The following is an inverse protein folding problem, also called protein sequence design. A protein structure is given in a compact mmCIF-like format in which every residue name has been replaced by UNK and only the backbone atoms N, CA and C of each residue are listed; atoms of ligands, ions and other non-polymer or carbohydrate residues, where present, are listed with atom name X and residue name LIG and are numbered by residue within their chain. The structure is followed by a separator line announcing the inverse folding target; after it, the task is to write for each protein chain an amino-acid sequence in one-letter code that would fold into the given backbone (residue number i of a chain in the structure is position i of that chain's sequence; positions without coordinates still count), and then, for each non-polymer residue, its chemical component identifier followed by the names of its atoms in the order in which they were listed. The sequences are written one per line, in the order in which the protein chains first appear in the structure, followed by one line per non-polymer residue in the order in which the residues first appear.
data_IF_076356779880
#
_entry.id   IF_076356779880
#
_cell.length_a   1.000
_cell.length_b   1.000
_cell.length_c   1.000
_cell.angle_alpha   90.00
_cell.angle_beta   90.00
_cell.angle_gamma   90.00
#
_symmetry.space_group_name_H-M   'P 1'
#
loop_
_entity.id
_entity.type
_entity.pdbx_description
1 polymer ?
#
# COMPACT_ATOMS: atom_id res chain seq x y z
N UNK A 1 9.60 -13.90 11.71
CA UNK A 1 8.74 -13.76 12.44
C UNK A 1 8.51 -12.40 12.05
N UNK A 2 8.03 -11.97 10.73
CA UNK A 2 7.87 -10.88 10.28
C UNK A 2 7.12 -9.79 10.76
N UNK A 3 6.92 -8.36 10.16
CA UNK A 3 6.26 -7.54 10.47
C UNK A 3 4.70 -7.51 10.68
N UNK A 4 4.07 -7.45 11.63
CA UNK A 4 2.50 -7.44 11.44
C UNK A 4 1.31 -6.61 12.02
N UNK A 5 1.83 -5.64 12.78
CA UNK A 5 1.23 -5.02 13.45
C UNK A 5 1.04 -2.92 12.76
N UNK A 6 2.24 -3.26 12.24
CA UNK A 6 1.88 -1.63 11.61
C UNK A 6 1.20 -1.38 9.95
N UNK A 7 0.79 -2.62 9.57
CA UNK A 7 0.47 -2.75 8.47
C UNK A 7 -1.17 -2.63 8.61
N UNK A 8 -1.86 -3.30 9.96
CA UNK A 8 -2.94 -2.83 10.45
C UNK A 8 -3.05 -1.21 10.97
N UNK A 9 -2.35 -0.89 11.19
CA UNK A 9 -2.59 0.90 11.61
C UNK A 9 -3.65 1.54 11.13
N UNK A 10 -3.90 1.78 9.80
CA UNK A 10 -4.71 2.32 8.84
C UNK A 10 -6.59 1.46 9.72
N UNK A 11 -6.60 0.18 9.44
CA UNK A 11 -7.26 -0.33 9.99
C UNK A 11 -8.05 0.26 10.86
N UNK A 12 -7.06 0.14 11.81
CA UNK A 12 -7.59 -0.12 13.52
C UNK A 12 -7.90 1.29 13.96
N UNK A 13 -7.23 2.53 12.61
CA UNK A 13 -7.75 3.82 13.44
C UNK A 13 -9.12 4.01 13.07
N UNK A 14 -9.37 3.16 11.33
CA UNK A 14 -10.91 3.64 10.97
C UNK A 14 -11.91 2.99 11.94
N UNK A 15 -10.82 1.45 12.53
CA UNK A 15 -12.13 0.94 13.96
C UNK A 15 -12.38 1.53 14.57
N UNK A 16 -10.83 2.33 15.47
CA UNK A 16 -11.44 2.63 16.46
C UNK A 16 -12.05 4.29 16.51
N UNK A 17 -11.54 5.07 15.14
CA UNK A 17 -12.47 6.39 14.85
C UNK A 17 -13.17 6.17 13.68
N UNK A 18 -14.59 5.37 13.73
CA UNK A 18 -15.30 5.89 12.65
C UNK A 18 -15.89 6.86 12.48
N UNK A 19 -16.23 7.17 10.83
CA UNK A 19 -16.89 8.55 10.99
C UNK A 19 -15.85 10.03 10.66
N UNK A 20 -14.48 9.37 10.08
CA UNK A 20 -13.42 10.63 10.49
C UNK A 20 -13.22 11.15 8.92
N UNK A 21 -13.03 12.41 8.86
CA UNK A 21 -12.53 13.00 7.35
C UNK A 21 -11.19 12.54 6.99
N UNK A 22 -10.95 13.25 5.63
CA UNK A 22 -9.14 12.82 5.28
C UNK A 22 -8.32 13.52 6.21
N UNK A 23 -8.55 14.33 6.51
CA UNK A 23 -8.11 15.71 7.13
C UNK A 23 -7.47 14.86 8.94
N UNK A 24 -8.97 14.50 9.24
CA UNK A 24 -8.87 14.07 10.48
C UNK A 24 -7.97 12.26 10.39
N UNK A 25 -8.52 11.07 9.50
CA UNK A 25 -7.74 9.98 9.18
C UNK A 25 -5.70 10.25 8.80
N UNK A 26 -5.32 11.32 7.83
CA UNK A 26 -4.44 11.87 7.93
C UNK A 26 -3.73 12.08 9.64
N UNK A 27 -4.19 13.32 9.89
CA UNK A 27 -3.78 13.51 11.32
C UNK A 27 -3.41 12.37 12.31
N UNK A 28 -4.59 11.30 12.28
CA UNK A 28 -4.48 9.71 13.48
C UNK A 28 -3.45 8.86 12.86
N UNK A 29 -2.80 9.42 11.21
CA UNK A 29 -2.03 8.64 10.96
C UNK A 29 -0.73 9.06 10.90
N UNK A 30 -0.27 10.44 11.39
CA UNK A 30 0.33 11.21 11.75
C UNK A 30 1.05 10.81 13.16
N UNK A 31 -0.02 10.75 14.14
CA UNK A 31 -0.30 10.78 15.25
C UNK A 31 0.62 9.17 15.64
N UNK A 32 0.50 8.16 14.79
CA UNK A 32 0.79 6.99 15.02
C UNK A 32 2.30 6.69 15.04
N UNK A 33 3.13 6.53 15.82
CA UNK A 33 4.63 5.88 15.33
C UNK A 33 4.98 4.92 15.86
N UNK A 34 5.65 4.20 14.41
CA UNK A 34 6.11 2.84 14.77
C UNK A 34 7.34 2.57 13.90
N UNK A 35 8.43 1.60 14.16
CA UNK A 35 9.59 1.16 13.87
C UNK A 35 9.79 -0.20 13.15
N UNK A 36 9.85 0.18 11.89
CA UNK A 36 9.35 -0.90 11.36
C UNK A 36 10.65 -2.11 11.48
N UNK A 37 11.77 -1.67 11.27
CA UNK A 37 13.41 -2.36 11.75
C UNK A 37 13.95 -2.50 12.83
N UNK A 38 13.06 -1.71 13.89
CA UNK A 38 13.89 -1.82 15.52
C UNK A 38 13.08 -3.03 16.14
N UNK A 39 14.04 -3.83 17.09
CA UNK A 39 13.36 -4.33 18.10
C UNK A 39 13.69 -3.80 19.23
N UNK A 40 12.67 -3.01 20.19
CA UNK A 40 13.06 -2.93 21.33
C UNK A 40 13.39 -3.83 23.08
N UNK A 41 13.76 -3.74 23.90
CA UNK A 41 14.27 -4.17 25.05
C UNK A 41 12.84 -4.23 26.01
N UNK A 42 12.61 -5.06 26.84
CA UNK A 42 11.66 -5.11 27.58
C UNK A 42 11.16 -3.85 28.41
N UNK A 43 12.69 -3.63 29.09
CA UNK A 43 12.22 -2.39 29.73
C UNK A 43 11.98 -0.94 29.01
N UNK A 44 12.26 -0.85 27.91
CA UNK A 44 12.02 0.21 26.85
C UNK A 44 10.74 0.68 27.50
N UNK A 45 10.38 2.01 27.10
CA UNK A 45 9.35 2.90 27.07
C UNK A 45 8.18 2.49 26.44
N UNK A 46 7.02 2.16 26.45
CA UNK A 46 5.86 2.22 25.71
C UNK A 46 5.86 2.67 24.76
N UNK A 47 6.20 4.27 24.11
CA UNK A 47 6.28 5.13 23.35
C UNK A 47 7.42 5.18 22.33
N UNK A 48 8.25 3.91 22.75
CA UNK A 48 9.59 4.05 22.13
C UNK A 48 9.23 3.76 20.73
N UNK A 49 10.19 4.55 19.80
CA UNK A 49 9.99 4.32 18.35
C UNK A 49 11.48 5.14 18.01
N UNK A 50 11.55 4.76 16.14
CA UNK A 50 12.52 5.07 15.31
C UNK A 50 11.73 6.47 14.55
N UNK A 51 12.76 7.48 15.08
CA UNK A 51 12.32 8.56 14.02
C UNK A 51 12.74 8.65 12.40
N UNK A 52 13.89 8.22 12.29
CA UNK A 52 14.33 7.39 11.20
C UNK A 52 13.10 7.03 9.44
N UNK A 53 12.58 6.43 10.15
CA UNK A 53 11.29 6.04 9.47
C UNK A 53 10.16 6.01 9.99
N UNK A 54 9.38 7.43 10.05
CA UNK A 54 8.18 8.03 10.20
C UNK A 54 7.88 8.42 8.66
N UNK A 55 6.30 7.96 8.76
CA UNK A 55 5.63 8.83 7.64
C UNK A 55 5.82 10.62 7.46
N UNK A 56 6.98 10.79 7.08
CA UNK A 56 6.65 12.46 6.92
C UNK A 56 6.49 12.80 5.91
N UNK A 57 5.22 13.69 5.96
CA UNK A 57 4.74 15.18 5.42
C UNK A 57 4.68 14.80 4.00
N UNK A 58 3.69 14.38 3.45
CA UNK A 58 2.96 14.56 1.83
C UNK A 58 1.75 14.32 2.40
N UNK A 59 1.27 14.75 3.88
CA UNK A 59 -0.04 13.98 4.15
C UNK A 59 -1.68 13.44 3.85
N UNK A 60 -1.93 14.27 2.57
CA UNK A 60 -3.21 13.71 1.73
C UNK A 60 -2.39 12.55 0.55
N UNK A 61 -1.37 12.97 0.36
CA UNK A 61 -0.77 11.82 -0.83
C UNK A 61 -0.67 10.23 -0.10
N UNK A 62 0.19 10.40 1.00
CA UNK A 62 0.38 9.66 1.75
C UNK A 62 -0.96 8.98 2.25
N UNK A 63 -2.32 9.53 2.55
CA UNK A 63 -3.40 8.77 2.85
C UNK A 63 -4.00 8.53 1.74
N UNK A 64 -3.63 8.95 0.68
CA UNK A 64 -4.60 8.83 -0.82
C UNK A 64 -3.85 7.03 -1.61
N UNK A 65 -2.17 7.07 -1.29
CA UNK A 65 -1.73 5.48 -1.17
C UNK A 65 -2.33 5.07 -0.14
N UNK A 66 -2.04 4.91 1.08
CA UNK A 66 -2.76 4.02 2.23
C UNK A 66 -4.10 3.90 1.84
N UNK A 67 -4.92 4.53 1.42
CA UNK A 67 -6.30 4.04 0.67
C UNK A 67 -6.32 3.38 -0.77
N UNK A 68 -5.42 3.56 -1.27
CA UNK A 68 -5.48 2.60 -2.39
C UNK A 68 -6.42 3.63 -3.36
N UNK A 69 -6.70 5.32 -3.37
CA UNK A 69 -7.68 5.77 -4.20
C UNK A 69 -6.92 5.87 -5.72
N UNK A 70 -7.67 5.94 -6.63
CA UNK A 70 -7.72 6.18 -8.06
C UNK A 70 -6.73 7.29 -7.97
N UNK A 71 -6.24 7.60 -9.25
CA UNK A 71 -6.35 8.90 -9.98
C UNK A 71 -7.36 9.47 -11.03
N UNK A 72 -7.68 10.21 -10.80
CA UNK A 72 -8.73 11.18 -11.06
C UNK A 72 -8.02 11.38 -13.20
N UNK A 73 -9.56 11.52 -13.38
CA UNK A 73 -9.81 11.54 -15.19
C UNK A 73 -8.70 12.83 -15.67
N UNK A 74 -8.86 14.02 -14.83
CA UNK A 74 -7.92 14.91 -15.22
C UNK A 74 -6.47 15.04 -15.14
N UNK A 75 -5.86 14.55 -14.30
CA UNK A 75 -4.72 14.12 -13.83
C UNK A 75 -4.56 12.45 -14.41
N UNK A 76 -4.87 11.54 -15.34
CA UNK A 76 -4.42 10.95 -16.60
C UNK A 76 -4.40 11.59 -17.39
N UNK A 77 -5.39 12.37 -18.06
CA UNK A 77 -4.92 13.22 -19.47
C UNK A 77 -3.53 14.37 -18.78
N UNK A 78 -3.60 14.89 -18.02
CA UNK A 78 -2.36 15.90 -17.22
C UNK A 78 -1.32 14.76 -17.95
N UNK A 79 -1.01 13.37 -17.25
CA UNK A 79 0.36 13.06 -16.94
C UNK A 79 -0.16 11.97 -18.54
N UNK A 80 -0.75 11.72 -19.21
CA UNK A 80 -0.75 11.07 -20.64
C UNK A 80 0.57 11.58 -21.54
N UNK A 81 0.83 13.00 -21.25
CA UNK A 81 2.05 13.68 -21.80
C UNK A 81 1.65 14.02 -23.86
N UNK A 82 2.32 14.57 -24.60
CA UNK A 82 2.08 15.11 -25.41
C UNK A 82 3.22 14.14 -26.69
N UNK A 83 2.90 14.37 -27.53
CA UNK A 83 4.01 14.26 -29.05
C UNK A 83 4.51 15.79 -29.48
N UNK A 84 5.72 15.73 -29.70
CA UNK A 84 6.02 16.57 -30.96
C UNK A 84 5.86 16.60 -32.09
N UNK A 85 6.16 17.31 -32.92
CA UNK A 85 6.15 17.31 -34.17
C UNK A 85 6.53 15.97 -35.25
N UNK A 86 7.42 15.53 -34.63
CA UNK A 86 8.30 13.95 -35.19
C UNK A 86 7.75 12.90 -34.64
N UNK A 87 6.26 13.00 -33.94
CA UNK A 87 5.57 12.03 -33.15
C UNK A 87 6.45 11.54 -31.68
N UNK A 88 7.57 12.29 -31.12
CA UNK A 88 8.45 11.97 -30.09
C UNK A 88 7.25 12.34 -28.87
N UNK A 89 7.52 11.42 -27.82
CA UNK A 89 6.68 11.78 -26.64
C UNK A 89 7.57 12.92 -26.27
N UNK A 90 6.87 14.26 -25.53
CA UNK A 90 7.17 14.97 -24.57
C UNK A 90 6.30 14.41 -23.03
N UNK A 91 7.16 14.37 -22.26
CA UNK A 91 6.19 13.76 -21.00
C UNK A 91 5.81 15.21 -20.11
N UNK A 92 4.33 14.84 -19.56
CA UNK A 92 4.24 15.62 -18.77
C UNK A 92 5.00 16.00 -17.37
N UNK A 93 4.80 17.08 -17.06
CA UNK A 93 6.05 17.67 -16.19
C UNK A 93 5.90 16.93 -14.62
N UNK A 94 7.14 16.57 -13.99
CA UNK A 94 7.14 15.43 -13.07
C UNK A 94 7.94 16.03 -11.65
N UNK A 95 7.04 15.42 -10.41
CA UNK A 95 7.66 15.98 -9.30
C UNK A 95 8.40 15.33 -8.61
N UNK A 96 9.52 15.55 -8.13
CA UNK A 96 10.81 14.81 -7.18
C UNK A 96 9.99 14.52 -6.01
N UNK A 97 10.32 13.08 -5.62
CA UNK A 97 9.88 12.54 -4.42
C UNK A 97 10.85 12.81 -3.69
N UNK A 98 11.38 13.69 -3.32
CA UNK A 98 11.67 14.48 -2.19
C UNK A 98 11.84 15.87 -1.94
N UNK A 99 11.53 16.88 -2.91
CA UNK A 99 11.49 17.96 -2.98
C UNK A 99 10.24 18.92 -3.57
N UNK A 100 10.29 20.15 -2.89
CA UNK A 100 9.30 20.76 -3.93
C UNK A 100 9.93 21.23 -5.30
N UNK A 101 10.04 20.24 -6.47
CA UNK A 101 11.49 20.40 -7.42
C UNK A 101 10.37 19.87 -8.61
N UNK A 102 9.81 20.22 -9.73
CA UNK A 102 9.43 19.66 -11.12
C UNK A 102 10.36 20.00 -12.23
N UNK A 103 10.20 18.74 -12.69
CA UNK A 103 10.98 18.80 -14.11
C UNK A 103 9.89 18.62 -15.34
N UNK A 104 10.60 19.74 -16.15
CA UNK A 104 9.42 20.52 -17.49
C UNK A 104 10.15 19.93 -18.23
N UNK A 105 9.53 18.62 -19.24
CA UNK A 105 10.24 18.72 -19.93
C UNK A 105 9.77 19.32 -21.18
N UNK A 106 10.96 20.30 -22.10
CA UNK A 106 10.85 21.54 -22.47
C UNK A 106 10.79 21.16 -23.97
N UNK A 107 11.68 19.86 -24.76
CA UNK A 107 11.57 19.78 -25.84
C UNK A 107 12.59 18.82 -26.19
N UNK A 108 12.26 17.80 -27.37
CA UNK A 108 13.62 17.01 -27.69
C UNK A 108 14.60 18.04 -27.95
N UNK A 109 15.76 17.52 -28.45
CA UNK A 109 16.76 17.46 -28.78
C UNK A 109 17.62 16.93 -30.05
N UNK A 110 17.10 16.94 -31.05
CA UNK A 110 17.44 15.81 -32.14
C UNK A 110 18.46 16.03 -32.61
N UNK A 111 19.31 14.88 -33.06
CA UNK A 111 21.21 14.35 -33.61
C UNK A 111 20.80 14.01 -34.88
N UNK A 112 21.88 14.18 -35.56
CA UNK A 112 21.76 13.56 -36.35
C UNK A 112 21.85 12.39 -37.00
N UNK A 113 21.19 11.74 -37.57
CA UNK A 113 20.85 10.26 -38.21
C UNK A 113 21.86 9.34 -37.85
N UNK A 114 22.04 7.91 -37.06
CA UNK A 114 22.62 6.70 -37.30
C UNK A 114 22.19 5.96 -37.30
N UNK A 115 23.28 5.02 -38.14
CA UNK A 115 22.89 3.87 -38.41
C UNK A 115 23.46 2.91 -37.39
N UNK A 116 22.51 2.16 -36.47
CA UNK A 116 23.26 1.19 -35.81
C UNK A 116 22.91 -0.48 -35.43
N UNK A 117 23.61 -1.14 -34.47
CA UNK A 117 22.80 -2.60 -34.81
C UNK A 117 21.93 -2.65 -33.49
N UNK A 118 21.21 -2.99 -33.18
CA UNK A 118 20.81 -3.46 -32.05
C UNK A 118 19.58 -4.94 -31.26
N UNK A 119 19.80 -5.17 -30.06
CA UNK A 119 19.19 -6.51 -30.29
C UNK A 119 18.39 -6.46 -29.31
N UNK A 120 16.70 -6.62 -29.45
CA UNK A 120 15.52 -6.83 -28.73
C UNK A 120 14.41 -7.85 -28.28
N UNK A 121 13.92 -7.60 -27.17
CA UNK A 121 13.24 -8.38 -26.87
C UNK A 121 11.54 -8.36 -27.18
N UNK A 122 11.22 -7.18 -27.97
CA UNK A 122 10.16 -7.08 -28.30
C UNK A 122 10.24 -6.41 -30.18
N UNK A 123 9.23 -6.87 -30.37
CA UNK A 123 8.98 -6.13 -32.20
C UNK A 123 9.17 -4.80 -32.00
N UNK A 124 10.18 -4.39 -33.37
CA UNK A 124 10.33 -2.72 -33.45
C UNK A 124 9.13 -2.50 -34.18
N UNK A 125 9.10 -0.97 -34.61
CA UNK A 125 8.18 -0.33 -35.60
C UNK A 125 9.13 0.53 -35.90
N UNK A 126 8.68 1.39 -37.32
CA UNK A 126 9.12 2.34 -37.33
C UNK A 126 8.27 3.40 -36.82
N UNK A 127 9.02 4.86 -36.31
CA UNK A 127 8.26 5.48 -35.35
C UNK A 127 8.18 4.92 -34.05
N UNK A 128 8.76 3.80 -33.59
CA UNK A 128 8.78 3.69 -32.32
C UNK A 128 10.12 4.77 -32.03
N UNK A 129 10.09 4.57 -30.34
CA UNK A 129 10.75 5.32 -29.24
C UNK A 129 12.21 3.75 -28.95
N UNK A 130 13.35 3.59 -29.47
CA UNK A 130 14.51 2.79 -29.11
C UNK A 130 15.37 3.61 -28.00
N UNK A 131 15.61 2.34 -27.31
CA UNK A 131 16.25 3.05 -25.87
C UNK A 131 16.91 1.84 -25.84
N UNK A 132 18.56 2.16 -25.59
CA UNK A 132 19.31 1.72 -25.63
C UNK A 132 19.96 0.46 -23.82
N UNK A 133 19.66 -0.45 -24.23
CA UNK A 133 19.81 -1.77 -22.76
C UNK A 133 20.95 -1.44 -22.07
N UNK A 134 20.87 -0.79 -21.23
CA UNK A 134 22.10 -0.29 -20.22
C UNK A 134 22.51 1.28 -20.18
N UNK A 135 21.90 1.44 -21.40
CA UNK A 135 22.34 2.61 -21.90
C UNK A 135 21.74 4.14 -21.58
N UNK A 136 22.24 4.86 -21.88
CA UNK A 136 21.49 6.76 -21.65
C UNK A 136 20.74 7.18 -22.81
N UNK A 137 21.31 6.30 -24.16
CA UNK A 137 20.89 6.79 -25.54
C UNK A 137 19.53 6.52 -25.76
N UNK A 138 18.74 7.48 -27.05
CA UNK A 138 17.77 6.95 -27.13
C UNK A 138 17.27 7.62 -28.54
N UNK A 139 16.90 6.97 -29.63
CA UNK A 139 16.92 7.13 -30.78
C UNK A 139 14.67 6.99 -31.45
N UNK A 140 14.47 7.81 -32.32
CA UNK A 140 13.46 7.56 -32.94
C UNK A 140 13.66 6.51 -34.40
N UNK A 141 13.13 5.27 -33.99
CA UNK A 141 13.31 4.46 -35.80
C UNK A 141 12.74 5.08 -36.78
N UNK A 142 13.90 5.50 -37.64
CA UNK A 142 12.79 5.96 -39.00
C UNK A 142 13.21 5.21 -39.81
N UNK A 143 13.60 4.09 -39.87
CA UNK A 143 14.31 2.84 -41.06
C UNK A 143 14.65 1.71 -40.49
N UNK A 144 14.21 0.66 -40.49
CA UNK A 144 14.34 -0.97 -40.27
C UNK A 144 15.32 -1.24 -41.42
N UNK A 145 16.55 -0.88 -41.43
CA UNK A 145 17.35 -1.68 -42.63
C UNK A 145 17.40 -3.42 -43.06
N UNK A 146 17.03 -4.01 -41.49
CA UNK A 146 17.19 -5.48 -41.85
C UNK A 146 16.19 -5.58 -40.47
N UNK A 147 15.79 -6.65 -40.13
CA UNK A 147 15.23 -7.31 -38.91
C UNK A 147 15.35 -9.04 -39.01
N UNK A 148 15.96 -9.68 -37.72
CA UNK A 148 16.26 -10.81 -38.28
C UNK A 148 15.78 -11.22 -36.82
N UNK A 149 14.86 -12.22 -36.85
CA UNK A 149 14.33 -13.28 -35.51
C UNK A 149 15.38 -13.81 -34.79
N UNK A 150 15.64 -14.34 -33.99
CA UNK A 150 16.43 -15.10 -33.29
C UNK A 150 15.73 -16.29 -32.53
N UNK A 151 16.08 -17.25 -32.77
CA UNK A 151 15.93 -18.89 -32.22
C UNK A 151 16.25 -18.83 -31.11
N UNK A 152 15.28 -19.19 -30.24
CA UNK A 152 15.27 -19.22 -28.84
C UNK A 152 15.27 -20.42 -27.91
N UNK A 153 16.44 -21.33 -28.29
CA UNK A 153 16.45 -22.52 -27.52
C UNK A 153 16.87 -22.78 -25.95
N UNK A 154 15.44 -21.88 -25.19
CA UNK A 154 14.73 -22.60 -24.13
C UNK A 154 14.75 -21.63 -23.07
N UNK A 155 15.48 -20.28 -23.04
CA UNK A 155 15.87 -19.72 -21.89
C UNK A 155 14.77 -18.33 -22.31
N UNK A 156 13.51 -17.91 -21.53
CA UNK A 156 12.87 -16.54 -21.80
C UNK A 156 13.56 -15.61 -21.74
N UNK A 157 15.14 -15.45 -21.33
CA UNK A 157 15.67 -14.12 -21.01
C UNK A 157 16.68 -14.02 -22.03
N UNK A 158 16.70 -14.35 -23.39
CA UNK A 158 17.06 -13.52 -24.54
C UNK A 158 16.63 -12.55 -25.34
N UNK A 159 17.02 -11.43 -25.97
CA UNK A 159 16.71 -10.82 -27.24
C UNK A 159 16.28 -12.00 -28.03
N UNK A 160 15.13 -11.52 -28.59
CA UNK A 160 14.22 -12.22 -29.85
C UNK A 160 14.36 -11.65 -31.25
N UNK A 161 15.30 -10.26 -31.55
CA UNK A 161 15.05 -9.76 -32.61
C UNK A 161 16.82 -9.43 -32.50
N UNK A 162 17.56 -9.12 -33.73
CA UNK A 162 18.47 -8.42 -34.52
C UNK A 162 18.13 -7.79 -35.26
N UNK A 163 18.36 -6.31 -35.20
CA UNK A 163 17.97 -5.16 -35.51
C UNK A 163 19.11 -4.54 -36.40
N UNK A 164 19.31 -4.31 -37.71
CA UNK A 164 19.94 -3.52 -38.37
C UNK A 164 19.45 -1.81 -38.23
N UNK A 165 19.27 -0.62 -37.72
CA UNK A 165 18.43 0.12 -38.25
C UNK A 165 19.23 1.94 -38.42
N UNK A 166 18.51 2.84 -38.98
CA UNK A 166 18.65 4.23 -39.11
C UNK A 166 17.88 5.14 -38.13
N UNK A 167 18.52 5.23 -37.03
CA UNK A 167 17.94 6.30 -35.81
C UNK A 167 17.87 7.63 -35.95
N UNK A 168 17.12 8.36 -35.17
CA UNK A 168 16.99 9.87 -35.44
C UNK A 168 17.53 9.90 -33.79
N UNK A 169 18.43 9.90 -33.57
CA UNK A 169 18.88 9.79 -31.64
C UNK A 169 18.55 11.05 -31.23
N UNK A 170 17.55 11.31 -29.86
CA UNK A 170 17.42 12.65 -29.55
C UNK A 170 17.52 12.51 -28.29
N UNK A 171 17.57 13.90 -27.27
CA UNK A 171 17.61 13.85 -26.21
C UNK A 171 16.76 14.98 -25.50
N UNK A 172 15.97 14.30 -23.95
CA UNK A 172 15.03 14.94 -23.61
C UNK A 172 15.45 16.06 -22.64
N UNK A 173 15.20 17.52 -23.15
CA UNK A 173 15.69 18.82 -23.01
C UNK A 173 14.44 18.92 -21.32
N UNK A 174 15.01 18.83 -20.34
CA UNK A 174 14.44 19.23 -19.11
C UNK A 174 15.07 20.52 -18.43
N UNK A 175 13.46 21.37 -17.80
CA UNK A 175 14.27 22.27 -16.99
C UNK A 175 13.57 22.15 -15.56
N UNK A 176 14.62 22.16 -14.77
CA UNK A 176 14.23 21.67 -13.12
C UNK A 176 13.86 23.22 -12.72
N UNK A 177 12.09 23.17 -11.83
CA UNK A 177 12.09 24.17 -10.91
C UNK A 177 12.09 23.84 -10.03
N UNK A 178 12.52 24.66 -8.70
CA UNK A 178 12.69 24.78 -7.43
C UNK A 178 12.02 25.80 -6.85
N UNK A 179 10.97 24.98 -5.74
CA UNK A 179 10.38 25.81 -4.86
C UNK A 179 10.71 26.18 -3.27
N UNK A 180 10.50 27.05 -3.12
CA UNK A 180 10.77 27.07 -1.62
C UNK A 180 10.21 26.64 -0.15
N UNK A 181 8.33 26.16 -0.82
CA UNK A 181 7.59 25.05 -0.21
C UNK A 181 6.46 24.76 -1.03
N UNK A 182 5.96 23.42 -0.26
CA UNK A 182 5.18 23.30 -1.07
C UNK A 182 3.64 23.82 -1.49
N UNK A 183 3.27 24.72 -0.25
CA UNK A 183 2.53 25.85 -0.62
C UNK A 183 2.45 26.62 -2.30
N UNK A 184 3.81 26.90 -2.40
CA UNK A 184 4.77 27.60 -3.80
C UNK A 184 3.88 26.87 -4.35
N UNK A 185 4.52 25.51 -4.25
CA UNK A 185 4.62 24.67 -5.25
C UNK A 185 3.33 24.47 -6.05
N UNK A 186 2.03 24.48 -5.34
CA UNK A 186 0.70 23.76 -5.64
C UNK A 186 0.30 24.97 -6.15
N UNK A 187 0.37 26.46 -5.57
CA UNK A 187 -0.08 27.86 -6.20
C UNK A 187 0.00 27.71 -7.63
N UNK A 188 1.79 26.98 -7.90
CA UNK A 188 2.00 27.34 -9.13
C UNK A 188 2.04 25.88 -10.28
N UNK A 189 2.02 24.90 -9.77
CA UNK A 189 1.44 23.58 -10.61
C UNK A 189 0.01 23.32 -9.31
N UNK A 190 -0.71 22.98 -9.68
CA UNK A 190 -1.94 22.47 -9.03
C UNK A 190 -2.49 21.28 -9.25
N UNK A 191 -1.58 20.90 -10.61
CA UNK A 191 -2.33 19.67 -10.89
C UNK A 191 -1.13 18.57 -9.82
N UNK A 192 -0.53 19.03 -9.42
CA UNK A 192 0.34 18.26 -8.44
C UNK A 192 -0.63 18.07 -6.86
N UNK A 193 -1.43 19.06 -6.44
CA UNK A 193 -2.64 18.58 -5.30
C UNK A 193 -2.90 17.17 -5.43
N UNK A 194 -2.92 16.58 -4.29
CA UNK A 194 -3.08 15.21 -4.19
C UNK A 194 -4.80 15.04 -4.41
N UNK A 195 -5.85 16.46 -4.27
CA UNK A 195 -7.16 16.54 -4.47
C UNK A 195 -7.69 16.67 -6.40
N UNK A 196 -6.19 17.11 -7.09
CA UNK A 196 -6.40 16.91 -8.45
C UNK A 196 -5.71 15.69 -8.55
N UNK A 197 -5.01 14.96 -7.69
CA UNK A 197 -4.49 13.70 -8.38
C UNK A 197 -4.77 12.61 -7.94
N UNK A 198 -5.72 12.47 -7.03
CA UNK A 198 -6.51 11.17 -6.22
C UNK A 198 -7.87 11.69 -6.25
N UNK A 199 -8.45 10.41 -6.44
CA UNK A 199 -10.07 10.97 -5.95
C UNK A 199 -10.44 10.67 -4.63
N UNK A 200 -10.52 11.91 -3.84
CA UNK A 200 -11.19 11.58 -2.54
C UNK A 200 -12.50 11.74 -2.31
N UNK A 201 -13.28 11.19 -3.71
CA UNK A 201 -14.52 11.01 -3.34
C UNK A 201 -14.73 9.10 -3.70
N UNK A 202 -13.75 8.99 -3.76
CA UNK A 202 -14.34 7.20 -3.87
C UNK A 202 -14.95 6.54 -3.15
N UNK A 203 -15.62 5.70 -3.14
CA UNK A 203 -17.03 5.44 -2.04
C UNK A 203 -16.00 4.59 -1.27
N UNK A 204 -15.58 3.60 -1.50
CA UNK A 204 -14.76 2.74 -1.06
C UNK A 204 -13.33 2.01 -2.05
N UNK A 205 -12.58 1.26 -1.48
CA UNK A 205 -11.28 0.85 -1.58
C UNK A 205 -10.76 -0.40 -0.42
N UNK A 206 -9.91 -1.02 -0.97
CA UNK A 206 -8.78 -1.92 -0.23
C UNK A 206 -7.05 -0.92 0.50
N UNK A 207 -7.11 -1.27 1.68
CA UNK A 207 -6.13 -0.35 1.82
C UNK A 207 -4.66 -1.02 0.64
N UNK A 208 -3.47 -0.21 0.60
CA UNK A 208 -2.26 -0.70 -0.08
C UNK A 208 -1.15 -0.21 1.01
N UNK A 209 -1.28 -1.46 1.85
CA UNK A 209 0.29 -1.83 2.89
C UNK A 209 0.87 -2.94 2.42
N UNK A 210 1.91 -3.06 2.82
CA UNK A 210 3.12 -4.00 1.85
C UNK A 210 2.45 -5.46 1.84
N UNK A 211 1.63 -5.86 2.74
CA UNK A 211 1.29 -7.10 2.36
C UNK A 211 -0.18 -7.14 2.30
N UNK A 212 -0.95 -6.22 2.84
CA UNK A 212 -2.57 -6.38 2.69
C UNK A 212 -3.16 -6.72 1.75
N UNK A 213 -4.07 -8.25 2.04
CA UNK A 213 -4.67 -8.82 1.06
C UNK A 213 -5.65 -8.15 1.18
N UNK A 214 -6.50 -8.33 0.06
CA UNK A 214 -7.68 -7.26 -0.32
C UNK A 214 -9.00 -8.04 0.45
N UNK A 215 -8.61 -8.27 1.98
CA UNK A 215 -9.35 -8.19 2.81
C UNK A 215 -10.04 -7.61 3.67
N UNK A 216 -8.90 -6.20 3.94
CA UNK A 216 -8.99 -4.92 4.91
C UNK A 216 -9.62 -3.82 3.49
N UNK A 217 -10.44 -3.41 3.93
CA UNK A 217 -11.27 -2.71 3.34
C UNK A 217 -11.84 -1.06 3.64
N UNK A 218 -11.99 -0.28 3.23
CA UNK A 218 -12.75 0.76 4.07
C UNK A 218 -13.65 1.35 2.50
N UNK A 219 -14.71 2.00 3.86
CA UNK A 219 -15.27 3.09 2.74
C UNK A 219 -16.01 4.41 3.73
N UNK A 220 -16.60 5.08 2.19
CA UNK A 220 -16.71 6.47 2.03
C UNK A 220 -18.50 6.60 2.64
N UNK A 221 -18.58 7.76 3.30
CA UNK A 221 -20.08 8.34 3.17
C UNK A 221 -19.77 9.92 3.36
N UNK A 222 -20.42 10.96 2.52
CA UNK A 222 -21.20 11.95 2.91
C UNK A 222 -19.02 12.92 3.28
N UNK A 223 -17.94 11.99 2.72
CA UNK A 223 -16.61 12.99 3.29
C UNK A 223 -16.00 12.17 4.03
N UNK A 224 -16.48 11.18 5.05
CA UNK A 224 -16.08 10.68 6.29
C UNK A 224 -15.92 9.29 5.88
N UNK A 225 -14.69 8.68 6.38
CA UNK A 225 -14.21 6.83 5.92
C UNK A 225 -14.56 6.41 7.55
N UNK A 226 -14.64 4.94 7.20
CA UNK A 226 -14.68 3.95 8.01
C UNK A 226 -14.37 2.67 7.67
N UNK A 227 -13.83 1.98 8.15
CA UNK A 227 -13.90 0.61 8.03
C UNK A 227 -14.96 -0.14 7.40
N UNK A 228 -14.68 -0.52 6.69
CA UNK A 228 -16.25 -1.69 5.37
C UNK A 228 -16.29 -3.06 6.45
N UNK A 229 -18.00 -2.84 6.82
CA UNK A 229 -18.75 -4.04 7.07
C UNK A 229 -18.50 -5.23 6.82
N UNK A 230 -17.78 -5.29 5.42
CA UNK A 230 -17.75 -6.82 4.63
C UNK A 230 -16.43 -7.16 5.06
N UNK A 231 -14.99 -6.21 5.43
CA UNK A 231 -13.91 -6.55 6.46
C UNK A 231 -14.59 -7.55 6.92
N UNK A 232 -15.38 -7.50 7.67
CA UNK A 232 -15.51 -8.87 9.13
C UNK A 232 -16.18 -9.69 8.45
N UNK A 233 -16.68 -9.69 7.42
CA UNK A 233 -17.04 -11.44 6.66
C UNK A 233 -16.02 -12.23 6.02
N UNK A 234 -14.64 -11.40 6.08
CA UNK A 234 -13.63 -11.80 5.08
C UNK A 234 -12.27 -12.11 6.12
N UNK A 235 -11.91 -11.31 7.21
CA UNK A 235 -10.99 -11.70 7.98
C UNK A 235 -11.34 -12.83 8.65
N UNK A 236 -10.35 -13.51 9.34
CA UNK A 236 -9.80 -14.65 10.25
C UNK A 236 -9.91 -13.94 11.49
N UNK A 237 -9.94 -14.80 12.06
CA UNK A 237 -9.77 -14.45 13.94
C UNK A 237 -8.68 -13.94 14.34
N UNK A 238 -7.64 -14.04 13.70
CA UNK A 238 -6.66 -13.27 14.00
C UNK A 238 -5.28 -14.52 14.17
N UNK A 239 -4.12 -13.93 14.68
CA UNK A 239 -2.88 -14.83 15.13
C UNK A 239 -3.61 -15.41 16.52
N UNK A 240 -3.16 -16.78 16.64
CA UNK A 240 -3.32 -17.34 17.66
C UNK A 240 -2.10 -17.11 18.63
N UNK A 241 -2.35 -15.99 19.70
CA UNK A 241 -1.03 -16.51 20.86
C UNK A 241 -0.09 -17.54 21.19
N UNK A 242 -1.15 -18.48 20.84
CA UNK A 242 -0.48 -19.88 21.63
C UNK A 242 -0.26 -20.41 20.39
N UNK A 243 -0.31 -20.47 18.74
CA UNK A 243 0.24 -20.72 17.92
C UNK A 243 1.40 -20.83 17.69
N UNK A 244 1.98 -22.27 18.18
CA UNK A 244 3.09 -22.97 18.12
C UNK A 244 3.56 -22.49 16.91
N UNK A 245 4.94 -22.42 16.53
CA UNK A 245 5.62 -22.53 15.51
C UNK A 245 5.20 -23.86 14.03
N UNK A 246 4.59 -24.75 14.81
CA UNK A 246 4.28 -25.93 14.00
C UNK A 246 2.59 -25.72 13.36
N UNK A 247 2.26 -24.86 13.01
CA UNK A 247 1.11 -24.32 12.09
C UNK A 247 1.39 -23.07 11.25
N UNK A 248 2.85 -22.71 10.98
CA UNK A 248 3.68 -22.42 9.74
C UNK A 248 4.09 -23.44 8.86
N UNK A 249 3.52 -24.76 9.33
CA UNK A 249 3.90 -25.95 8.07
C UNK A 249 2.71 -26.10 6.91
N UNK A 250 1.75 -25.23 7.43
CA UNK A 250 1.16 -25.67 5.97
C UNK A 250 1.16 -24.00 5.02
N UNK A 251 1.34 -24.19 3.56
CA UNK A 251 2.09 -23.00 2.67
C UNK A 251 1.48 -21.85 2.79
N UNK A 252 0.81 -21.14 3.58
CA UNK A 252 -0.08 -20.18 3.73
C UNK A 252 0.64 -19.25 4.95
N UNK A 253 1.43 -17.74 5.16
CA UNK A 253 1.51 -16.89 5.31
C UNK A 253 0.49 -17.27 6.73
N UNK A 254 0.49 -17.14 7.83
CA UNK A 254 -0.49 -16.83 8.96
C UNK A 254 -1.22 -15.02 8.25
N UNK A 255 -2.57 -15.08 8.35
CA UNK A 255 -3.18 -13.66 8.30
C UNK A 255 -3.77 -12.93 9.28
N UNK A 256 -3.09 -11.93 9.18
CA UNK A 256 -4.22 -10.71 10.46
C UNK A 256 -5.63 -10.65 10.22
N UNK A 257 -5.69 -10.85 11.38
CA UNK A 257 -7.14 -10.96 11.52
C UNK A 257 -7.96 -9.86 12.70
N UNK A 258 -9.28 -10.22 13.31
CA UNK A 258 -10.22 -9.45 14.14
C UNK A 258 -9.19 -9.13 15.31
N UNK A 259 -9.05 -10.47 15.94
CA UNK A 259 -7.97 -10.22 17.32
C UNK A 259 -6.70 -9.30 16.88
N UNK A 260 -6.12 -9.09 15.48
CA UNK A 260 -4.91 -8.49 15.23
C UNK A 260 -5.28 -7.20 15.34
N UNK A 261 -6.57 -6.97 14.86
CA UNK A 261 -7.13 -5.52 14.87
C UNK A 261 -7.72 -4.52 16.06
N UNK A 262 -8.19 -5.10 16.61
CA UNK A 262 -7.89 -5.14 17.88
C UNK A 262 -6.79 -4.49 19.02
N UNK A 263 -5.87 -5.65 18.82
CA UNK A 263 -4.77 -5.26 19.70
C UNK A 263 -3.96 -4.35 19.16
N UNK A 264 -3.88 -4.16 18.05
CA UNK A 264 -3.43 -2.73 17.52
C UNK A 264 -4.19 -1.44 17.48
N UNK A 265 -5.52 -1.50 17.69
CA UNK A 265 -6.46 -0.19 17.94
C UNK A 265 -6.20 -0.18 19.54
N UNK A 266 -6.27 -1.02 20.23
CA UNK A 266 -5.76 -0.60 21.49
C UNK A 266 -4.14 -0.16 21.90
N UNK A 267 -3.65 -0.99 21.32
CA UNK A 267 -1.99 -0.42 21.44
C UNK A 267 -2.02 1.30 20.80
N UNK A 268 -2.47 1.54 19.50
CA UNK A 268 -2.76 2.75 19.26
C UNK A 268 -3.32 4.03 20.32
N UNK A 269 -4.34 3.20 21.21
CA UNK A 269 -5.13 4.02 22.49
C UNK A 269 -4.10 4.35 23.41
N UNK A 270 -3.44 3.27 23.71
CA UNK A 270 -2.25 3.40 25.06
C UNK A 270 -1.34 4.56 24.41
N UNK A 271 -0.82 4.52 22.95
CA UNK A 271 0.12 5.31 22.81
C UNK A 271 1.41 4.01 22.64
N UNK A 272 1.09 2.70 22.91
CA UNK A 272 2.38 1.90 22.82
C UNK A 272 2.83 1.42 21.38
N UNK A 273 3.57 2.07 21.31
CA UNK A 273 4.25 2.47 19.84
C UNK A 273 5.06 1.41 20.00
N UNK A 274 6.00 0.92 20.90
CA UNK A 274 6.64 -0.18 20.90
C UNK A 274 5.64 -1.56 20.29
N UNK A 275 5.00 -1.57 20.40
CA UNK A 275 4.13 -2.47 19.18
C UNK A 275 4.15 -2.67 18.11
N UNK A 276 4.43 -1.75 17.70
CA UNK A 276 4.42 -1.57 16.09
C UNK A 276 6.04 -1.70 15.62
N UNK A 277 6.94 -2.25 16.38
CA UNK A 277 8.33 -2.55 15.93
C UNK A 277 8.39 -3.53 15.72
N UNK A 278 9.37 -4.00 15.16
CA UNK A 278 10.30 -5.12 14.53
C UNK A 278 10.01 -6.48 15.73
N UNK A 279 9.23 -7.37 15.30
CA UNK A 279 8.91 -8.15 16.80
C UNK A 279 7.70 -8.17 17.87
N UNK A 280 7.25 -7.08 17.56
CA UNK A 280 6.49 -6.29 18.66
C UNK A 280 5.69 -6.71 19.74
N UNK A 281 5.35 -8.32 18.83
CA UNK A 281 4.31 -9.14 19.50
C UNK A 281 5.33 -9.92 20.58
N UNK A 282 6.49 -10.02 20.42
CA UNK A 282 6.82 -10.39 22.03
C UNK A 282 6.46 -9.73 23.08
N UNK A 283 6.03 -8.35 23.25
CA UNK A 283 5.69 -7.26 24.00
C UNK A 283 4.04 -7.92 24.47
N UNK A 284 3.60 -8.80 23.95
CA UNK A 284 2.07 -8.34 24.13
C UNK A 284 1.56 -8.81 25.14
N UNK A 285 2.58 -10.34 26.37
CA UNK A 285 2.18 -10.12 27.52
C UNK A 285 2.63 -9.53 28.58
N UNK A 286 3.41 -8.19 28.44
CA UNK A 286 3.21 -7.16 29.13
C UNK A 286 2.95 -6.43 29.02
N UNK A 287 2.65 -5.76 27.70
CA UNK A 287 1.10 -4.85 27.15
C UNK A 287 0.00 -5.21 28.04
N UNK A 288 -0.60 -6.35 28.29
CA UNK A 288 -1.37 -6.73 29.37
C UNK A 288 -1.52 -6.71 30.28
N UNK A 289 -0.28 -6.85 30.81
CA UNK A 289 0.08 -6.51 32.45
C UNK A 289 0.01 -5.00 32.72
N UNK A 290 0.60 -4.33 32.11
CA UNK A 290 0.71 -2.61 32.16
C UNK A 290 -0.78 -1.84 31.47
N UNK A 291 -1.53 -2.90 30.98
CA UNK A 291 -2.37 -2.16 30.86
C UNK A 291 -3.87 -2.83 30.79
N UNK A 292 -4.63 -3.46 31.76
CA UNK A 292 -5.52 -4.36 32.31
C UNK A 292 -6.41 -4.22 31.57
N UNK A 293 -7.24 -3.31 31.39
CA UNK A 293 -8.76 -2.66 30.62
C UNK A 293 -8.34 -3.25 28.52
N UNK A 294 -7.20 -2.81 28.68
CA UNK A 294 -6.91 -3.43 26.98
C UNK A 294 -7.12 -5.00 27.06
N UNK A 295 -6.67 -5.64 27.71
CA UNK A 295 -6.89 -7.12 27.93
C UNK A 295 -8.32 -7.54 28.06
N UNK A 296 -8.92 -6.89 28.72
CA UNK A 296 -10.52 -6.99 28.92
C UNK A 296 -11.04 -6.90 27.42
N UNK A 297 -11.01 -5.56 26.44
CA UNK A 297 -11.22 -5.50 25.16
C UNK A 297 -10.74 -6.41 24.04
N UNK A 298 -9.47 -7.10 24.70
CA UNK A 298 -8.68 -8.10 23.90
C UNK A 298 -9.76 -9.71 23.86
N UNK A 299 -9.38 -9.70 25.41
CA UNK A 299 -10.57 -11.48 25.76
C UNK A 299 -11.77 -11.07 25.26
N UNK A 300 -12.10 -9.96 25.47
CA UNK A 300 -13.88 -10.16 24.69
C UNK A 300 -13.49 -10.68 23.15
N UNK A 301 -13.02 -9.48 22.42
CA UNK A 301 -12.84 -9.77 20.82
C UNK A 301 -12.41 -11.38 20.43
N UNK A 302 -11.74 -11.94 21.46
CA UNK A 302 -11.51 -13.65 21.40
C UNK A 302 -12.22 -14.15 21.73
N UNK A 303 -13.72 -13.66 22.32
CA UNK A 303 -15.12 -14.54 23.04
C UNK A 303 -15.76 -14.13 21.67
N UNK A 304 -15.98 -13.08 21.44
CA UNK A 304 -16.89 -12.93 20.07
C UNK A 304 -16.27 -13.32 18.84
N UNK A 305 -15.07 -13.59 18.70
CA UNK A 305 -14.63 -14.34 17.08
C UNK A 305 -14.76 -15.59 16.99
N UNK A 306 -14.65 -16.11 18.17
CA UNK A 306 -14.66 -17.39 18.78
C UNK A 306 -16.38 -17.99 18.96
N UNK A 307 -17.04 -17.16 19.01
CA UNK A 307 -18.74 -17.38 18.75
C UNK A 307 -19.40 -17.18 17.37
N UNK A 308 -18.55 -16.38 17.14
CA UNK A 308 -18.85 -15.76 15.40
C UNK A 308 -18.52 -17.03 14.59
N UNK A 309 -17.28 -17.69 15.05
CA UNK A 309 -16.35 -18.87 13.72
C UNK A 309 -17.65 -20.00 14.20
N UNK A 310 -17.60 -20.07 15.68
CA UNK A 310 -18.36 -21.26 15.60
C UNK A 310 -20.25 -21.06 15.59
N UNK A 311 -20.82 -20.01 15.53
CA UNK A 311 -22.28 -19.45 14.73
C UNK A 311 -22.11 -20.31 13.28
N UNK A 312 -20.90 -19.79 12.44
CA UNK A 312 -20.71 -19.67 10.76
C UNK A 312 -20.59 -21.27 10.25
N UNK A 313 -19.74 -22.34 11.76
CA UNK A 313 -20.20 -23.32 11.15
C UNK A 313 -21.08 -24.56 11.46
N UNK A 314 -22.31 -24.19 12.56
CA UNK A 314 -23.01 -24.49 12.83
C UNK A 314 -24.51 -24.15 11.43
N UNK A 315 -24.13 -23.09 10.95
CA UNK A 315 -25.16 -22.31 9.60
C UNK A 315 -25.71 -21.22 10.63
N UNK A 316 -25.62 -20.98 11.47
CA UNK A 316 -26.26 -19.99 12.42
C UNK A 316 -25.46 -19.12 12.36
N UNK A 317 -26.73 -17.58 12.85
CA UNK A 317 -26.34 -16.36 13.28
C UNK A 317 -25.57 -16.32 14.52
N UNK A 318 -25.07 -15.43 14.76
CA UNK A 318 -24.22 -14.98 16.57
C UNK A 318 -25.48 -15.19 17.28
N UNK A 319 -26.71 -14.74 16.95
CA UNK A 319 -27.80 -14.53 18.27
C UNK A 319 -28.48 -15.95 17.94
N UNK A 320 -28.73 -16.69 17.18
CA UNK A 320 -28.67 -18.11 17.53
C UNK A 320 -28.09 -18.85 17.91
N UNK A 321 -26.81 -18.79 17.76
CA UNK A 321 -25.56 -19.54 18.26
C UNK A 321 -25.49 -19.19 20.01
N UNK A 322 -26.08 -18.31 20.50
CA UNK A 322 -25.80 -17.87 21.52
C UNK A 322 -27.08 -18.06 22.90
N UNK A 323 -28.03 -18.14 22.23
CA UNK A 323 -29.54 -18.72 22.49
C UNK A 323 -29.27 -20.75 22.60
N UNK A 324 -28.86 -20.80 21.82
CA UNK A 324 -28.73 -22.26 21.77
C UNK A 324 -27.27 -22.89 22.78
N UNK A 325 -26.49 -22.00 23.17
CA UNK A 325 -25.70 -22.14 24.24
C UNK A 325 -26.34 -21.85 25.48
N UNK A 326 -26.76 -20.67 25.44
CA UNK A 326 -27.73 -20.94 26.85
C UNK A 326 -28.74 -21.54 27.46
N UNK A 327 -29.33 -22.23 25.94
CA UNK A 327 -30.27 -23.25 26.45
C UNK A 327 -29.31 -24.59 26.64
N UNK A 328 -28.37 -24.97 26.11
CA UNK A 328 -27.73 -26.14 26.65
C UNK A 328 -27.11 -25.76 27.94
N UNK A 329 -26.95 -24.72 28.19
CA UNK A 329 -26.45 -24.66 29.57
C UNK A 329 -27.67 -24.84 30.77
N UNK A 330 -28.75 -24.32 30.47
CA UNK A 330 -29.33 -24.42 31.43
C UNK A 330 -30.09 -25.79 31.06
N UNK A 331 -30.49 -26.47 30.18
CA UNK A 331 -30.66 -27.95 29.96
C UNK A 331 -29.64 -29.40 30.38
N UNK A 332 -28.50 -28.48 30.76
CA UNK A 332 -27.54 -29.46 31.46
C UNK A 332 -27.33 -29.29 32.81
N UNK A 333 -28.36 -29.58 33.23
CA UNK A 333 -28.04 -30.62 34.43
C UNK A 333 -27.94 -32.19 34.27
N UNK A 334 -26.01 -32.39 33.95
CA UNK A 334 -26.39 -33.74 34.01
C UNK A 334 -26.04 -34.04 32.36
N UNK A 335 -24.91 -33.71 31.85
CA UNK A 335 -24.00 -34.83 30.83
C UNK A 335 -23.00 -34.11 29.83
N UNK A 336 -21.56 -33.84 30.30
CA UNK A 336 -20.70 -33.85 29.58
C UNK A 336 -19.59 -34.53 29.71
N UNK A 337 -19.37 -35.96 29.20
CA UNK A 337 -18.30 -35.92 28.66
C UNK A 337 -17.92 -35.24 27.44
#
# INVERSE_FOLDING_TARGET
MGYTFYELIPAAILFYHPNITKEEFAQKIDEVKFSKFRTFEENDPWDSHDSSLNFRSKRLRNVAEILGLEETKEFKEFSAGRKDKLGIPIKAPQLSVNNCTVYVHQKNKIYSEKEIESYEWKKLEVRNVWIEFHGTEKGLVKEIIKEEKLENNGSNEKPKYRYKLVLIPFEEVWKIREFSSEKKLLKSWPQFDPEFVYNFSQPEGNFRVSSSRDDWKWAQKDGKYFLSPETFNKIPDGYSTSASISECLEDKPPREGYRDLVLTAEAIRQKAWKMFSYRGLIHTKQFFRDFSDSLEIYSRAVYDSYTSIYAKKKGMTTTEFLRWRAEMRTNNISSFD
#
